data_IF_065997316406
#
_entry.id   IF_065997316406
#
_cell.length_a   1.000
_cell.length_b   1.000
_cell.length_c   1.000
_cell.angle_alpha   90.00
_cell.angle_beta   90.00
_cell.angle_gamma   90.00
#
_symmetry.space_group_name_H-M   'P 1'
#
loop_
_entity.id
_entity.type
_entity.pdbx_description
1 polymer ?
#
# COMPACT_ATOMS: atom_id res chain seq x y z
N UNK A 1 -23.11 -23.25 -36.19
CA UNK A 1 -23.30 -22.36 -35.01
C UNK A 1 -22.54 -23.05 -34.02
N UNK A 2 -22.80 -24.41 -33.39
CA UNK A 2 -21.80 -24.69 -31.94
C UNK A 2 -20.29 -24.39 -32.59
N UNK A 3 -19.25 -24.58 -33.35
CA UNK A 3 -17.78 -24.26 -33.38
C UNK A 3 -17.65 -22.83 -32.94
N UNK A 4 -18.44 -21.97 -33.31
CA UNK A 4 -18.45 -20.69 -33.57
C UNK A 4 -19.02 -20.20 -32.00
N UNK A 5 -19.76 -20.78 -31.15
CA UNK A 5 -20.44 -20.66 -29.83
C UNK A 5 -19.06 -21.27 -29.12
N UNK A 6 -18.88 -21.87 -29.13
CA UNK A 6 -17.40 -22.85 -28.39
C UNK A 6 -15.64 -21.88 -28.59
N UNK A 7 -15.56 -21.55 -29.71
CA UNK A 7 -14.70 -20.30 -30.29
C UNK A 7 -14.97 -18.88 -28.88
N UNK A 8 -15.91 -18.31 -29.44
CA UNK A 8 -16.59 -17.34 -28.47
C UNK A 8 -16.06 -17.66 -26.80
N UNK A 9 -16.71 -18.93 -26.54
CA UNK A 9 -16.39 -19.37 -24.87
C UNK A 9 -15.20 -19.59 -24.61
N UNK A 10 -13.93 -20.03 -25.30
CA UNK A 10 -12.90 -20.13 -24.79
C UNK A 10 -11.96 -18.80 -25.21
N UNK A 11 -12.41 -17.61 -26.11
CA UNK A 11 -12.24 -16.24 -26.14
C UNK A 11 -12.78 -15.51 -24.94
N UNK A 12 -13.65 -15.75 -24.02
CA UNK A 12 -14.04 -15.11 -23.21
C UNK A 12 -13.41 -15.67 -21.74
N UNK A 13 -12.71 -17.19 -21.55
CA UNK A 13 -12.21 -17.45 -20.59
C UNK A 13 -10.59 -16.71 -20.94
N UNK A 14 -10.02 -16.54 -21.80
CA UNK A 14 -8.74 -16.29 -21.92
C UNK A 14 -8.69 -14.46 -21.71
N UNK A 15 -9.72 -13.77 -22.45
CA UNK A 15 -9.99 -12.53 -21.68
C UNK A 15 -10.19 -12.24 -20.24
N UNK A 16 -11.39 -13.26 -19.54
CA UNK A 16 -11.22 -13.45 -18.14
C UNK A 16 -10.21 -13.44 -17.72
N UNK A 17 -9.53 -14.78 -17.97
CA UNK A 17 -7.83 -14.64 -17.04
C UNK A 17 -6.61 -13.70 -17.14
N UNK A 18 -7.03 -12.56 -18.40
CA UNK A 18 -5.99 -11.36 -18.55
C UNK A 18 -6.42 -9.90 -17.56
N UNK A 19 -7.16 -10.02 -17.30
CA UNK A 19 -8.01 -9.17 -16.13
C UNK A 19 -7.28 -9.33 -14.22
N UNK A 20 -6.94 -10.72 -14.21
CA UNK A 20 -5.93 -11.25 -13.29
C UNK A 20 -4.40 -10.40 -13.31
N UNK A 21 -4.13 -9.19 -13.17
CA UNK A 21 -3.18 -8.42 -13.35
C UNK A 21 -2.96 -7.03 -12.40
N UNK A 22 -2.54 -6.66 -11.52
CA UNK A 22 -2.57 -5.35 -11.04
C UNK A 22 -3.70 -4.37 -10.36
N UNK A 23 -3.54 -4.04 -9.31
CA UNK A 23 -2.16 -3.58 -8.34
C UNK A 23 -2.37 -3.79 -7.20
N UNK A 24 -1.87 -4.32 -6.58
CA UNK A 24 -1.79 -4.58 -4.85
C UNK A 24 -0.48 -3.53 -4.59
N UNK A 25 -0.49 -2.37 -4.89
CA UNK A 25 0.96 -2.00 -4.19
C UNK A 25 0.45 -2.09 -2.58
N UNK A 26 0.50 -3.06 -2.10
CA UNK A 26 0.59 -3.46 0.11
C UNK A 26 2.02 -2.41 -0.34
N UNK A 27 2.42 -1.45 0.65
CA UNK A 27 3.09 -0.86 1.35
C UNK A 27 3.43 -2.13 1.91
N UNK A 28 3.49 -3.20 2.26
CA UNK A 28 4.53 -4.38 3.17
C UNK A 28 5.02 -4.05 3.81
N UNK A 29 5.92 -2.58 3.92
CA UNK A 29 6.73 -1.86 4.51
C UNK A 29 5.75 -0.88 5.60
N UNK A 30 4.82 -0.45 4.94
CA UNK A 30 4.53 1.05 5.79
C UNK A 30 3.53 0.74 6.58
N UNK A 31 3.04 1.53 7.87
CA UNK A 31 2.35 1.61 9.07
C UNK A 31 2.03 2.77 9.44
N UNK A 32 1.01 2.72 10.03
CA UNK A 32 0.53 4.04 10.76
C UNK A 32 -0.15 3.61 12.27
N UNK A 33 0.54 4.74 13.16
CA UNK A 33 -0.01 4.39 14.62
C UNK A 33 -0.13 6.00 14.88
N UNK A 34 -1.50 6.12 16.00
CA UNK A 34 -1.59 7.16 16.70
C UNK A 34 -1.61 6.55 18.06
N UNK A 35 -0.96 7.04 19.25
CA UNK A 35 -0.82 7.01 20.77
C UNK A 35 -0.61 7.82 21.33
N UNK A 36 -1.44 8.56 22.19
CA UNK A 36 -1.11 9.66 23.24
C UNK A 36 -0.74 10.75 22.31
N UNK A 37 -1.94 11.21 21.46
CA UNK A 37 -1.18 12.22 20.61
C UNK A 37 -0.35 12.60 20.24
N UNK A 38 0.41 11.29 19.34
CA UNK A 38 1.37 11.21 18.62
C UNK A 38 0.97 10.17 17.38
N UNK A 39 1.11 10.55 16.23
CA UNK A 39 1.06 10.02 15.11
C UNK A 39 2.52 9.32 14.43
N UNK A 40 2.64 8.15 14.47
CA UNK A 40 3.82 7.55 14.14
C UNK A 40 3.76 7.20 12.31
N UNK A 41 4.11 7.52 11.35
CA UNK A 41 4.28 7.13 10.04
C UNK A 41 5.18 6.41 9.63
N UNK A 42 5.41 4.80 9.21
CA UNK A 42 6.63 4.45 9.18
C UNK A 42 6.66 3.35 8.21
N UNK A 43 8.17 3.42 6.84
CA UNK A 43 8.23 2.07 6.43
C UNK A 43 9.24 1.33 6.44
N UNK A 44 10.14 0.98 5.92
CA UNK A 44 11.34 0.21 5.66
C UNK A 44 12.58 0.94 6.04
N UNK A 45 12.23 2.20 5.78
CA UNK A 45 13.38 3.32 5.01
C UNK A 45 13.04 4.76 6.38
N UNK A 46 11.88 4.67 6.80
CA UNK A 46 11.85 6.20 7.72
C UNK A 46 10.93 5.71 8.65
N UNK A 47 10.45 6.60 9.52
CA UNK A 47 9.91 6.87 10.81
C UNK A 47 9.33 8.27 11.09
N UNK A 48 8.89 9.10 10.70
CA UNK A 48 8.45 10.48 11.01
C UNK A 48 7.54 10.43 12.09
N UNK A 49 7.60 10.72 13.22
CA UNK A 49 6.83 10.98 14.58
C UNK A 49 5.74 12.57 14.39
N UNK A 50 5.05 12.55 14.70
CA UNK A 50 3.83 13.90 15.06
C UNK A 50 3.46 14.18 15.90
N UNK A 51 3.17 15.05 16.61
CA UNK A 51 2.57 15.62 17.93
C UNK A 51 1.02 15.77 17.17
N UNK A 52 -0.06 15.13 17.68
CA UNK A 52 -1.42 15.38 17.24
C UNK A 52 -1.57 16.13 17.79
N UNK A 53 -1.85 17.14 18.12
CA UNK A 53 -2.39 18.49 19.30
C UNK A 53 -3.63 19.15 18.63
N UNK A 54 -4.95 18.08 18.34
CA UNK A 54 -6.64 18.64 18.58
C UNK A 54 -6.69 18.56 17.02
N UNK A 55 -6.11 18.24 16.25
CA UNK A 55 -6.07 18.42 14.52
C UNK A 55 -5.01 19.25 14.01
N UNK A 56 -4.44 19.51 14.98
CA UNK A 56 -2.74 20.01 14.18
C UNK A 56 -1.58 19.38 14.25
N UNK A 57 -0.80 18.86 13.46
CA UNK A 57 0.44 18.55 13.18
C UNK A 57 1.13 18.81 13.19
N UNK A 58 2.19 18.87 13.91
CA UNK A 58 3.95 19.60 14.51
C UNK A 58 4.72 18.30 14.28
N UNK A 59 5.43 18.11 13.59
CA UNK A 59 6.95 17.36 13.09
C UNK A 59 7.32 17.31 14.10
N UNK A 60 7.71 16.25 14.97
CA UNK A 60 8.22 15.95 16.25
C UNK A 60 9.64 15.41 16.03
N UNK A 61 9.57 14.24 15.13
CA UNK A 61 11.15 13.32 14.68
C UNK A 61 10.72 12.86 13.35
N UNK A 62 12.20 12.98 12.86
CA UNK A 62 12.22 11.64 11.69
C UNK A 62 13.40 10.94 11.37
N UNK A 63 13.27 9.34 11.76
CA UNK A 63 14.14 8.57 11.92
C UNK A 63 14.30 8.18 10.16
N UNK A 64 15.89 8.05 10.02
CA UNK A 64 15.94 7.66 8.44
C UNK A 64 16.84 6.16 9.27
N UNK A 65 16.24 4.68 8.56
CA UNK A 65 16.37 3.58 9.08
C UNK A 65 17.17 2.98 7.92
N UNK A 66 17.40 3.80 6.93
CA UNK A 66 18.48 3.40 5.40
C UNK A 66 19.81 3.47 6.12
N UNK A 67 20.27 3.85 7.17
CA UNK A 67 21.33 4.42 7.66
C UNK A 67 21.86 3.48 9.02
N UNK A 68 21.03 2.22 9.88
CA UNK A 68 21.12 2.19 11.01
C UNK A 68 22.51 3.02 11.92
N UNK A 69 22.00 4.10 11.95
CA UNK A 69 22.82 4.93 12.79
C UNK A 69 21.94 5.95 14.02
N UNK A 70 22.15 4.88 14.85
CA UNK A 70 21.91 5.40 16.43
C UNK A 70 23.22 6.55 16.59
#
# INVERSE_FOLDING_TARGET
MKLISQLLLVVAVLLALSTYAQNKTVYSDCSSRLENDVLTLENSRISPTYQWNGGNIITHSLTDKAKDKV
#
